data_IF_196438221704
#
_entry.id   IF_196438221704
#
_cell.length_a   1.000
_cell.length_b   1.000
_cell.length_c   1.000
_cell.angle_alpha   90.00
_cell.angle_beta   90.00
_cell.angle_gamma   90.00
#
_symmetry.space_group_name_H-M   'P 1'
#
loop_
_entity.id
_entity.type
_entity.pdbx_description
1 polymer ?
#
# COMPACT_ATOMS: atom_id res chain seq x y z
N UNK A 1 11.25 -7.23 10.72
CA UNK A 1 10.46 -7.99 10.84
C UNK A 1 9.31 -7.14 11.22
N UNK A 2 9.16 -6.13 12.21
CA UNK A 2 8.08 -5.30 12.51
C UNK A 2 7.70 -4.42 10.97
N UNK A 3 7.77 -4.20 10.31
CA UNK A 3 6.99 -3.56 9.25
C UNK A 3 6.69 -4.64 7.82
N UNK A 4 6.78 -5.92 8.21
CA UNK A 4 5.79 -7.08 7.55
C UNK A 4 5.12 -7.60 8.15
N UNK A 5 5.38 -7.04 9.71
CA UNK A 5 3.62 -7.35 10.82
C UNK A 5 2.66 -5.74 10.24
N UNK A 6 3.06 -5.10 10.31
CA UNK A 6 2.39 -3.35 10.07
C UNK A 6 1.84 -3.66 8.22
N UNK A 7 2.73 -4.42 7.61
CA UNK A 7 1.76 -4.17 6.38
C UNK A 7 1.06 -5.26 6.35
N UNK A 8 1.07 -6.98 7.24
CA UNK A 8 0.02 -7.65 7.44
C UNK A 8 -1.00 -7.22 8.36
N UNK A 9 -0.97 -6.09 9.27
CA UNK A 9 -2.18 -5.96 9.99
C UNK A 9 -2.97 -4.86 9.18
N UNK A 10 -2.48 -3.76 8.38
CA UNK A 10 -3.38 -3.32 7.58
C UNK A 10 -4.09 -4.03 6.55
N UNK A 11 -3.90 -4.74 5.67
CA UNK A 11 -4.43 -6.14 5.08
C UNK A 11 -5.16 -7.15 5.73
N UNK A 12 -5.14 -7.41 7.27
CA UNK A 12 -5.68 -8.41 8.00
C UNK A 12 -7.09 -7.64 8.41
N UNK A 13 -7.65 -6.76 8.21
CA UNK A 13 -8.78 -5.92 8.70
C UNK A 13 -9.74 -6.21 8.24
N UNK A 14 -11.08 -7.25 9.25
CA UNK A 14 -12.29 -7.35 8.92
C UNK A 14 -12.88 -7.38 7.60
N UNK A 15 -13.90 -8.72 7.74
CA UNK A 15 -14.51 -9.15 6.31
C UNK A 15 -14.95 -7.88 5.65
N UNK A 16 -14.65 -7.92 4.28
CA UNK A 16 -15.10 -6.85 3.76
C UNK A 16 -16.89 -7.37 3.67
N UNK A 17 -17.93 -6.23 4.10
CA UNK A 17 -19.20 -6.41 3.44
C UNK A 17 -19.25 -5.91 2.48
N UNK A 18 -19.36 -6.96 1.27
CA UNK A 18 -19.95 -6.73 0.10
C UNK A 18 -20.40 -5.54 0.16
N UNK A 19 -20.35 -4.27 -1.05
CA UNK A 19 -21.51 -3.25 -1.81
C UNK A 19 -22.22 -2.14 -0.49
N UNK A 20 -20.98 -1.90 0.36
CA UNK A 20 -20.74 -0.61 0.58
C UNK A 20 -19.71 0.45 -0.01
N UNK A 21 -20.27 1.74 -0.84
CA UNK A 21 -19.27 2.16 -1.47
C UNK A 21 -18.24 2.49 -0.42
N UNK A 22 -16.89 2.63 -0.67
CA UNK A 22 -15.77 2.89 0.52
C UNK A 22 -16.65 4.35 1.15
N UNK A 23 -16.48 4.74 2.68
CA UNK A 23 -17.15 6.05 2.70
C UNK A 23 -15.73 6.85 2.74
N UNK A 24 -16.34 7.70 1.73
CA UNK A 24 -14.91 8.81 1.78
C UNK A 24 -14.06 8.82 2.97
N UNK A 25 -13.11 10.17 3.20
CA UNK A 25 -12.33 10.04 4.19
C UNK A 25 -12.86 11.04 4.87
N UNK A 26 -13.44 11.21 6.29
CA UNK A 26 -14.22 11.78 6.76
C UNK A 26 -12.87 12.68 7.30
N UNK A 27 -13.56 14.26 7.11
CA UNK A 27 -12.88 15.05 7.87
C UNK A 27 -13.48 15.68 8.87
N UNK A 28 -13.39 15.56 10.05
CA UNK A 28 -14.81 15.88 11.10
C UNK A 28 -14.35 17.72 11.07
N UNK A 29 -15.59 18.81 10.26
CA UNK A 29 -15.08 19.78 10.17
C UNK A 29 -15.16 20.91 11.48
N UNK A 30 -14.11 21.28 11.62
CA UNK A 30 -14.50 23.11 12.79
C UNK A 30 -14.09 24.46 11.75
N UNK A 31 -15.16 24.70 10.82
CA UNK A 31 -15.00 25.88 10.79
C UNK A 31 -13.75 26.40 9.77
N UNK A 32 -13.92 26.02 8.44
CA UNK A 32 -13.24 26.75 7.60
C UNK A 32 -11.55 26.83 7.80
N UNK A 33 -10.39 26.65 9.43
CA UNK A 33 -9.77 27.04 9.49
C UNK A 33 -8.58 26.99 9.11
N UNK A 34 -7.33 27.56 8.81
CA UNK A 34 -6.28 27.13 8.13
C UNK A 34 -5.55 26.03 8.28
N UNK A 35 -5.38 24.94 7.70
CA UNK A 35 -4.29 23.73 8.71
C UNK A 35 -2.76 24.36 8.15
N UNK A 36 -2.50 24.73 9.07
CA UNK A 36 -0.69 24.81 9.39
C UNK A 36 0.11 23.77 10.09
N UNK A 37 -0.44 22.57 10.93
CA UNK A 37 0.25 21.98 11.89
C UNK A 37 -0.60 20.59 11.61
N UNK A 38 0.13 19.42 11.32
CA UNK A 38 -0.33 18.25 10.39
C UNK A 38 0.12 17.46 11.18
N UNK A 39 -0.06 15.80 11.73
CA UNK A 39 0.62 14.95 12.11
C UNK A 39 0.00 13.41 11.36
N UNK A 40 0.99 13.10 10.34
CA UNK A 40 0.40 11.77 10.43
C UNK A 40 1.31 10.68 10.61
N UNK A 41 -0.01 9.35 10.90
CA UNK A 41 0.22 8.35 11.57
C UNK A 41 0.13 7.56 10.08
N UNK A 42 -0.01 7.67 9.14
CA UNK A 42 0.05 6.83 8.19
C UNK A 42 0.66 7.36 6.71
N UNK A 43 1.88 6.08 6.73
CA UNK A 43 2.92 6.52 5.77
C UNK A 43 2.12 6.90 4.20
N UNK A 44 1.40 5.94 3.82
CA UNK A 44 0.42 6.41 2.31
C UNK A 44 0.20 7.87 2.51
N UNK A 45 -0.50 8.20 2.96
CA UNK A 45 -0.85 9.89 3.55
C UNK A 45 -0.02 10.95 4.06
N UNK A 46 1.23 10.34 4.25
CA UNK A 46 2.28 11.23 4.51
C UNK A 46 2.61 11.28 3.16
N UNK A 47 3.25 10.09 2.58
CA UNK A 47 3.63 10.49 1.22
C UNK A 47 2.62 11.69 0.25
N UNK A 48 1.01 11.19 0.27
CA UNK A 48 0.54 11.95 -0.55
C UNK A 48 0.24 13.36 -0.08
N UNK A 49 0.86 13.89 1.42
CA UNK A 49 1.28 15.67 2.01
C UNK A 49 1.91 15.95 1.27
N UNK A 50 3.15 15.07 1.20
CA UNK A 50 4.35 15.75 0.66
C UNK A 50 4.43 15.80 -0.89
N UNK A 51 3.90 15.08 -1.83
CA UNK A 51 3.48 15.00 -3.14
C UNK A 51 2.55 16.40 -3.48
N UNK A 52 1.60 16.72 -2.74
CA UNK A 52 0.69 17.52 -3.11
C UNK A 52 1.06 19.32 -2.39
N UNK A 53 2.19 19.49 -2.37
CA UNK A 53 2.94 20.51 -1.40
C UNK A 53 2.60 21.09 -0.21
N UNK A 54 2.14 19.86 0.82
CA UNK A 54 1.64 20.18 2.49
C UNK A 54 2.51 19.55 2.74
N UNK A 55 3.58 19.20 2.52
CA UNK A 55 4.65 18.68 3.31
C UNK A 55 5.50 19.94 4.49
N UNK A 56 5.46 21.21 4.39
CA UNK A 56 6.10 22.65 5.12
C UNK A 56 4.58 22.23 6.31
N UNK A 57 3.66 21.88 6.08
CA UNK A 57 2.57 21.74 6.89
C UNK A 57 2.67 20.52 8.06
N UNK A 58 3.77 19.53 7.61
CA UNK A 58 3.90 18.61 8.61
C UNK A 58 4.91 18.57 9.51
N UNK A 59 4.76 17.94 10.84
CA UNK A 59 5.12 18.84 12.45
C UNK A 59 5.84 17.45 12.82
N UNK A 60 4.66 16.22 12.48
CA UNK A 60 5.57 15.01 13.25
C UNK A 60 4.92 14.02 12.13
N UNK A 61 5.71 12.46 12.49
CA UNK A 61 4.90 11.24 11.47
C UNK A 61 5.36 10.27 12.51
N UNK A 62 4.64 8.77 11.90
CA UNK A 62 4.45 7.75 12.68
C UNK A 62 6.57 7.47 12.19
N UNK A 63 6.21 6.17 13.22
CA UNK A 63 7.78 5.42 13.38
C UNK A 63 8.15 4.87 12.01
N UNK A 64 6.89 4.17 11.21
CA UNK A 64 7.41 3.61 9.86
C UNK A 64 7.12 4.38 8.85
N UNK A 65 7.43 6.11 9.00
CA UNK A 65 7.66 6.88 7.38
C UNK A 65 8.80 6.85 7.48
N UNK A 66 8.97 6.36 5.98
CA UNK A 66 10.40 6.45 5.42
C UNK A 66 10.87 7.10 4.26
N UNK A 67 9.04 7.71 3.24
CA UNK A 67 9.55 8.53 2.19
C UNK A 67 8.62 9.43 2.60
N UNK A 68 8.87 10.87 1.57
CA UNK A 68 10.35 11.04 1.06
C UNK A 68 11.39 10.98 2.45
N UNK A 69 12.62 11.43 1.79
CA UNK A 69 13.68 11.36 2.61
C UNK A 69 13.52 12.77 3.63
N UNK A 70 12.61 13.87 3.17
CA UNK A 70 12.52 15.36 4.29
C UNK A 70 11.49 14.44 5.75
N UNK A 71 11.34 13.57 5.58
CA UNK A 71 10.32 12.87 6.66
C UNK A 71 11.40 12.20 7.99
N UNK A 72 12.79 12.40 7.57
CA UNK A 72 13.92 11.68 8.38
C UNK A 72 14.26 13.18 9.47
N UNK A 73 13.74 13.85 9.45
CA UNK A 73 14.00 14.92 10.42
C UNK A 73 12.79 15.45 11.21
N UNK A 74 11.49 14.73 10.64
CA UNK A 74 10.68 15.31 11.50
C UNK A 74 10.59 13.95 12.52
N UNK A 75 10.13 14.86 13.84
CA UNK A 75 9.52 14.25 15.45
C UNK A 75 8.71 12.54 14.74
N UNK A 76 9.55 11.64 15.80
CA UNK A 76 8.81 10.34 15.21
C UNK A 76 7.48 10.12 16.65
N UNK A 77 6.48 9.89 16.64
CA UNK A 77 5.61 10.09 17.73
C UNK A 77 4.53 8.14 17.72
N UNK A 78 5.82 7.54 17.52
CA UNK A 78 4.78 6.21 17.53
C UNK A 78 4.74 5.51 16.54
N UNK A 79 4.33 4.30 16.35
CA UNK A 79 3.50 3.31 15.64
C UNK A 79 2.30 3.39 15.44
N UNK A 80 1.62 3.00 14.34
CA UNK A 80 0.07 2.80 14.40
C UNK A 80 -0.68 2.24 15.13
N UNK A 81 -0.39 1.57 16.02
CA UNK A 81 -1.03 0.58 16.35
C UNK A 81 -1.14 0.55 18.16
N UNK A 82 0.59 1.70 18.55
CA UNK A 82 1.12 2.52 19.78
C UNK A 82 1.04 3.90 19.61
N UNK A 83 0.59 4.82 18.98
CA UNK A 83 1.02 6.29 19.08
C UNK A 83 0.77 7.08 20.52
N UNK A 84 1.92 7.65 20.85
CA UNK A 84 2.43 8.96 22.04
C UNK A 84 1.41 9.63 21.80
N UNK A 85 0.25 9.47 22.58
CA UNK A 85 -0.80 10.25 22.33
C UNK A 85 -1.07 11.32 23.27
N UNK A 86 0.04 10.99 24.11
CA UNK A 86 0.91 12.69 24.77
C UNK A 86 1.63 13.71 24.49
N UNK A 87 2.29 12.99 23.53
CA UNK A 87 3.31 13.61 22.79
C UNK A 87 2.36 14.19 21.46
N UNK A 88 1.36 13.92 21.20
CA UNK A 88 0.49 14.14 19.89
C UNK A 88 -0.40 15.50 20.37
N UNK A 89 -0.64 15.32 21.68
CA UNK A 89 -1.19 16.74 22.48
C UNK A 89 -0.08 17.93 22.87
N UNK A 90 0.93 17.20 22.97
CA UNK A 90 1.83 18.66 23.55
C UNK A 90 2.55 19.21 21.94
N UNK A 91 2.35 18.83 21.00
CA UNK A 91 2.66 19.20 19.59
C UNK A 91 1.35 20.53 19.25
N UNK A 92 0.49 20.64 19.59
CA UNK A 92 -0.60 21.15 19.30
C UNK A 92 -1.27 21.01 17.82
N UNK A 93 -1.32 19.82 17.34
CA UNK A 93 -1.75 19.73 15.96
C UNK A 93 -3.40 20.58 15.42
N UNK A 94 -3.28 21.37 14.31
CA UNK A 94 -4.27 21.38 14.01
C UNK A 94 -5.10 20.04 13.08
N UNK A 95 -4.63 19.48 12.42
CA UNK A 95 -4.97 17.84 12.12
C UNK A 95 -4.26 16.75 12.21
N UNK A 96 -4.52 16.01 12.48
CA UNK A 96 -4.23 14.69 12.87
C UNK A 96 -4.47 13.19 11.71
N UNK A 97 -3.64 12.91 11.09
CA UNK A 97 -4.39 11.65 9.76
C UNK A 97 -4.17 10.19 10.91
N UNK A 98 -4.77 9.33 10.28
CA UNK A 98 -5.35 8.38 11.60
C UNK A 98 -5.99 7.30 10.40
N UNK A 99 -5.41 5.88 10.68
CA UNK A 99 -6.36 5.01 10.07
C UNK A 99 -7.36 4.21 10.89
N UNK A 100 -8.47 4.54 10.39
CA UNK A 100 -9.84 4.15 10.53
C UNK A 100 -10.08 3.15 11.34
N UNK A 101 -9.31 2.31 11.77
CA UNK A 101 -9.24 1.75 13.22
C UNK A 101 -8.90 2.13 14.45
N UNK A 102 -9.05 3.01 14.50
CA UNK A 102 -7.84 3.74 15.71
C UNK A 102 -8.86 4.45 16.29
N UNK A 103 -10.04 4.16 16.43
CA UNK A 103 -11.21 4.68 17.35
C UNK A 103 -10.90 5.33 18.44
N UNK A 104 -10.23 4.64 19.35
CA UNK A 104 -9.88 5.03 20.63
C UNK A 104 -9.24 6.68 20.66
N UNK A 105 -8.09 6.17 19.69
CA UNK A 105 -7.56 7.73 19.38
C UNK A 105 -8.08 8.50 18.58
N UNK A 106 -8.80 8.31 18.02
CA UNK A 106 -9.54 9.58 17.18
C UNK A 106 -10.49 10.58 18.00
N UNK A 107 -11.05 9.36 19.14
CA UNK A 107 -12.27 9.62 20.20
C UNK A 107 -11.70 10.62 20.94
N UNK A 108 -10.46 10.54 21.11
CA UNK A 108 -9.61 11.29 22.76
C UNK A 108 -8.81 12.44 21.72
N UNK A 109 -8.79 12.47 20.27
CA UNK A 109 -7.99 13.74 19.29
C UNK A 109 -9.31 14.95 19.39
N UNK A 110 -10.75 14.27 19.19
CA UNK A 110 -11.97 14.80 19.01
C UNK A 110 -12.34 15.65 20.09
N UNK A 111 -11.75 15.05 21.82
CA UNK A 111 -12.50 15.48 23.10
C UNK A 111 -11.20 16.57 23.13
N UNK A 112 -10.01 16.62 22.53
CA UNK A 112 -9.07 17.84 22.94
C UNK A 112 -9.43 18.68 21.47
N UNK A 113 -10.62 18.58 21.23
CA UNK A 113 -10.67 19.64 19.63
C UNK A 113 -9.70 19.36 18.67
N UNK A 114 -9.13 18.62 18.37
CA UNK A 114 -8.38 18.15 17.00
C UNK A 114 -8.77 17.86 15.85
N UNK A 115 -8.91 18.14 14.79
CA UNK A 115 -9.81 17.33 13.67
C UNK A 115 -9.15 16.11 13.22
N UNK A 116 -9.33 15.35 13.10
CA UNK A 116 -9.18 14.30 12.09
C UNK A 116 -9.72 13.56 11.06
N UNK A 117 -8.48 13.24 10.06
CA UNK A 117 -8.72 12.67 9.07
C UNK A 117 -8.14 11.33 9.17
N UNK A 118 -9.85 10.58 9.18
CA UNK A 118 -9.89 9.20 9.44
C UNK A 118 -9.46 8.35 8.08
N UNK A 119 -8.45 7.69 8.05
CA UNK A 119 -8.58 7.00 6.55
C UNK A 119 -8.68 5.61 6.55
N UNK A 120 -9.79 4.94 5.35
CA UNK A 120 -9.41 3.54 5.31
C UNK A 120 -8.74 2.88 3.78
N UNK A 121 -8.30 1.98 4.06
CA UNK A 121 -7.97 1.55 2.09
C UNK A 121 -9.08 1.22 1.08
N UNK A 122 -8.77 1.85 0.26
CA UNK A 122 -9.28 1.37 -0.53
C UNK A 122 -8.77 0.63 -1.60
N UNK A 123 -9.35 0.20 -3.57
CA UNK A 123 -8.14 0.16 -4.18
C UNK A 123 -7.78 1.38 -4.76
N UNK A 124 -7.16 1.41 -6.18
CA UNK A 124 -6.56 2.52 -6.83
C UNK A 124 -7.33 3.52 -6.79
N UNK A 125 -8.75 3.57 -7.10
CA UNK A 125 -9.69 4.48 -7.31
C UNK A 125 -9.89 5.08 -5.57
N UNK A 126 -10.03 4.35 -4.81
CA UNK A 126 -9.77 4.90 -2.98
C UNK A 126 -7.94 6.00 -2.75
N UNK A 127 -7.55 5.39 -3.58
CA UNK A 127 -5.98 6.00 -2.65
C UNK A 127 -6.25 7.23 -3.77
N UNK A 128 -6.66 7.64 -4.92
CA UNK A 128 -6.96 8.65 -6.17
C UNK A 128 -8.08 9.54 -5.04
N UNK A 129 -9.06 9.28 -4.94
CA UNK A 129 -10.12 9.96 -4.20
C UNK A 129 -9.10 10.56 -2.71
N UNK A 130 -8.50 9.54 -1.97
CA UNK A 130 -7.80 10.21 -0.87
C UNK A 130 -6.98 11.13 -0.85
N UNK A 131 -6.05 11.44 -1.99
CA UNK A 131 -5.03 12.43 -2.70
C UNK A 131 -6.34 13.61 -2.73
N UNK A 132 -7.38 13.74 -3.30
CA UNK A 132 -8.36 14.60 -3.49
C UNK A 132 -8.63 15.30 -2.00
N UNK A 133 -9.32 14.59 -1.27
CA UNK A 133 -9.87 14.87 -0.11
C UNK A 133 -8.59 15.05 0.86
N UNK A 134 -7.31 15.14 0.65
CA UNK A 134 -5.91 15.81 1.51
C UNK A 134 -6.03 17.06 1.18
N UNK A 135 -5.92 17.27 -0.12
CA UNK A 135 -5.87 18.56 -0.82
C UNK A 135 -7.18 19.24 -0.44
N UNK A 136 -8.01 18.90 -0.15
CA UNK A 136 -8.96 19.94 -0.23
C UNK A 136 -8.96 20.03 1.73
N UNK A 137 -8.81 19.29 2.28
CA UNK A 137 -8.60 19.21 3.70
C UNK A 137 -6.99 20.39 4.41
N UNK A 138 -6.30 20.31 3.21
CA UNK A 138 -4.96 21.33 3.36
C UNK A 138 -4.55 22.48 2.92
N UNK A 139 -5.37 22.57 2.22
CA UNK A 139 -5.51 23.95 1.06
C UNK A 139 -5.09 23.56 -0.43
N UNK A 140 -4.93 22.46 -0.38
CA UNK A 140 -3.76 21.76 -1.90
C UNK A 140 -4.73 21.52 -3.13
N UNK A 141 -6.30 22.20 -3.43
CA UNK A 141 -6.80 21.23 -4.30
C UNK A 141 -6.46 21.28 -5.35
N UNK A 142 -5.44 22.36 -6.20
CA UNK A 142 -5.29 22.25 -7.67
C UNK A 142 -4.43 20.89 -7.81
N UNK A 143 -3.21 21.02 -6.63
CA UNK A 143 -1.89 20.10 -6.48
C UNK A 143 -2.39 19.01 -6.42
N UNK A 144 -3.37 18.70 -5.94
CA UNK A 144 -4.07 17.23 -5.70
C UNK A 144 -5.12 16.81 -6.60
N UNK A 145 -5.43 17.90 -7.81
CA UNK A 145 -6.06 16.94 -8.97
C UNK A 145 -4.93 16.61 -10.16
N UNK A 146 -4.17 17.62 -10.07
CA UNK A 146 -3.11 17.69 -11.32
C UNK A 146 -2.03 16.11 -10.74
N UNK A 147 -1.91 15.58 -9.38
CA UNK A 147 -1.25 14.59 -9.16
C UNK A 147 -2.23 13.64 -9.46
N UNK A 148 -3.23 13.30 -9.39
CA UNK A 148 -4.65 12.65 -9.18
C UNK A 148 -4.40 12.08 -10.95
N UNK A 149 -4.50 13.10 -11.45
CA UNK A 149 -4.07 12.55 -12.86
C UNK A 149 -3.11 12.59 -13.19
N UNK A 150 -1.82 12.78 -13.45
CA UNK A 150 -0.77 12.34 -13.45
C UNK A 150 -0.77 10.86 -12.97
N UNK A 151 -0.65 10.53 -11.81
CA UNK A 151 -0.91 8.83 -11.81
C UNK A 151 -1.78 8.43 -12.23
N UNK A 152 -3.16 9.09 -12.51
CA UNK A 152 -4.02 7.68 -13.37
C UNK A 152 -3.16 7.46 -14.84
N UNK A 153 -3.01 8.82 -15.30
CA UNK A 153 -2.02 8.27 -16.41
C UNK A 153 -0.87 7.69 -16.90
N UNK A 154 -0.07 7.17 -16.27
CA UNK A 154 1.02 6.56 -15.55
C UNK A 154 0.19 5.30 -15.58
N UNK A 155 -0.69 5.14 -15.10
CA UNK A 155 -1.02 3.98 -14.91
C UNK A 155 -1.82 3.32 -16.01
N UNK A 156 -2.75 4.14 -17.13
CA UNK A 156 -3.43 3.86 -17.96
C UNK A 156 -2.17 3.26 -18.71
N UNK A 157 -1.03 3.72 -18.95
CA UNK A 157 0.09 4.38 -20.01
C UNK A 157 0.51 2.92 -19.96
N UNK A 158 0.95 2.00 -18.49
CA UNK A 158 1.17 0.57 -18.38
C UNK A 158 0.24 -0.15 -18.73
N UNK A 159 -1.33 0.42 -18.35
CA UNK A 159 -2.25 -1.19 -18.34
C UNK A 159 -2.00 -0.84 -20.35
N UNK A 160 -2.12 0.14 -21.24
CA UNK A 160 -2.34 -0.30 -22.43
C UNK A 160 -0.81 -1.04 -23.15
N UNK A 161 0.29 -0.75 -22.35
CA UNK A 161 1.47 -1.18 -22.78
C UNK A 161 1.60 -2.57 -22.75
N UNK A 162 0.82 -3.18 -21.94
CA UNK A 162 0.56 -4.78 -21.64
C UNK A 162 -0.33 -5.43 -22.14
N UNK A 163 -1.67 -4.54 -22.70
CA UNK A 163 -2.85 -4.91 -23.07
C UNK A 163 -2.80 -5.72 -24.29
N UNK A 164 -1.37 -5.76 -25.31
CA UNK A 164 -1.61 -7.09 -26.45
C UNK A 164 -0.78 -7.93 -25.67
N UNK A 165 -0.66 -8.21 -24.70
CA UNK A 165 0.02 -9.28 -24.24
C UNK A 165 -0.82 -10.61 -23.31
N UNK A 166 -0.57 -11.83 -23.13
CA UNK A 166 -1.14 -13.18 -22.77
C UNK A 166 -1.13 -12.13 -20.54
N UNK A 167 -2.77 -12.48 -20.75
CA UNK A 167 -2.70 -12.14 -19.07
C UNK A 167 -2.31 -13.25 -18.05
N UNK A 168 -0.57 -13.52 -17.28
CA UNK A 168 -0.77 -14.80 -16.84
C UNK A 168 -1.23 -15.31 -15.62
N UNK A 169 -1.97 -16.16 -15.15
CA UNK A 169 -2.25 -16.43 -13.43
C UNK A 169 -0.76 -15.97 -12.64
N UNK A 170 -1.45 -15.04 -11.64
CA UNK A 170 -0.11 -14.82 -11.36
C UNK A 170 -0.65 -14.78 -9.78
N UNK A 171 0.51 -15.16 -8.89
CA UNK A 171 0.69 -15.20 -7.35
C UNK A 171 1.32 -13.71 -6.84
N UNK A 172 0.66 -13.39 -6.49
CA UNK A 172 1.02 -11.94 -6.06
C UNK A 172 1.70 -12.25 -4.08
N UNK A 173 2.71 -12.67 -3.89
CA UNK A 173 2.95 -12.09 -2.44
C UNK A 173 3.50 -11.12 -1.76
N UNK A 174 3.00 -10.97 -0.53
CA UNK A 174 3.43 -9.77 -0.12
C UNK A 174 4.19 -9.58 1.53
N UNK A 175 4.24 -11.05 1.35
CA UNK A 175 4.65 -11.04 3.16
C UNK A 175 5.05 -12.63 3.14
N UNK A 176 5.62 -13.12 4.48
CA UNK A 176 5.93 -14.36 4.39
C UNK A 176 7.07 -14.62 6.24
N UNK A 177 6.93 -16.20 5.97
CA UNK A 177 8.00 -16.25 7.41
C UNK A 177 9.55 -16.20 6.82
N UNK A 178 10.72 -15.21 7.24
CA UNK A 178 11.34 -15.49 6.85
C UNK A 178 11.90 -16.85 6.70
N UNK A 179 12.91 -17.08 5.36
CA UNK A 179 13.53 -18.17 4.87
C UNK A 179 12.47 -19.62 5.21
N UNK A 180 11.54 -19.12 4.93
CA UNK A 180 10.03 -20.44 4.68
C UNK A 180 9.16 -19.82 3.90
N UNK A 181 8.27 -20.89 3.35
CA UNK A 181 7.51 -20.57 2.48
C UNK A 181 6.31 -21.14 3.36
N UNK A 182 6.02 -21.00 4.38
CA UNK A 182 4.97 -20.61 5.66
C UNK A 182 4.39 -19.55 6.01
N UNK A 183 3.18 -19.69 6.40
CA UNK A 183 2.67 -18.00 6.63
C UNK A 183 2.71 -17.08 5.58
N UNK A 184 2.38 -17.59 4.45
CA UNK A 184 2.57 -16.96 3.45
C UNK A 184 1.31 -15.83 3.51
N UNK A 185 1.47 -14.69 3.05
CA UNK A 185 0.10 -13.29 3.18
C UNK A 185 0.22 -13.32 1.45
N UNK A 186 -1.01 -13.65 0.52
CA UNK A 186 -0.53 -13.05 -0.85
C UNK A 186 -2.15 -12.16 -0.94
N UNK A 187 -2.13 -11.01 -2.55
CA UNK A 187 -3.36 -10.43 -2.92
C UNK A 187 -4.98 -11.24 -3.01
N UNK A 188 -6.09 -11.06 -2.21
CA UNK A 188 -7.07 -11.84 -2.24
C UNK A 188 -7.38 -10.60 -3.62
N UNK A 189 -8.69 -10.86 -3.70
CA UNK A 189 -9.60 -10.31 -4.98
C UNK A 189 -9.53 -8.73 -5.34
N UNK A 190 -9.45 -7.81 -4.24
CA UNK A 190 -9.93 -6.53 -3.76
C UNK A 190 -8.71 -6.12 -3.30
N UNK A 191 -8.77 -4.66 -3.31
CA UNK A 191 -7.72 -3.79 -3.07
C UNK A 191 -7.08 -3.25 -3.49
N UNK A 192 -5.49 -2.69 -3.22
CA UNK A 192 -4.36 -1.78 -4.08
C UNK A 192 -3.54 -3.06 -4.74
N UNK A 193 -3.00 -4.05 -3.91
CA UNK A 193 -2.65 -5.34 -4.69
C UNK A 193 -2.95 -6.09 -5.97
N UNK A 194 -4.40 -6.16 -5.36
CA UNK A 194 -4.91 -6.69 -6.72
C UNK A 194 -4.83 -5.69 -7.98
N UNK A 195 -5.55 -4.42 -7.93
CA UNK A 195 -5.85 -3.57 -8.76
C UNK A 195 -4.57 -3.44 -9.54
N UNK A 196 -3.39 -2.91 -9.03
CA UNK A 196 -2.45 -3.00 -9.40
C UNK A 196 -1.23 -4.12 -10.43
N UNK A 197 -1.63 -5.36 -9.98
CA UNK A 197 -1.49 -6.69 -10.46
C UNK A 197 -2.26 -6.58 -11.69
N UNK A 198 -3.76 -6.50 -11.72
CA UNK A 198 -4.49 -6.39 -13.13
C UNK A 198 -4.24 -4.74 -13.93
N UNK A 199 -3.74 -3.91 -13.30
CA UNK A 199 -3.16 -2.85 -13.97
C UNK A 199 -1.96 -3.07 -15.13
N UNK A 200 -0.85 -4.00 -13.92
CA UNK A 200 0.24 -4.66 -14.68
C UNK A 200 -0.16 -5.66 -16.10
N UNK A 201 -1.55 -6.45 -15.83
CA UNK A 201 -1.40 -7.42 -16.95
C UNK A 201 -1.45 -8.75 -16.32
N UNK A 202 -1.41 -8.70 -14.97
CA UNK A 202 -1.73 -10.21 -14.75
C UNK A 202 -3.08 -10.41 -14.37
N UNK A 203 -3.32 -11.59 -13.83
CA UNK A 203 -4.63 -12.07 -13.61
C UNK A 203 -4.70 -13.47 -12.17
N UNK A 204 -5.23 -12.57 -11.04
CA UNK A 204 -5.07 -12.84 -9.41
C UNK A 204 -5.17 -14.30 -9.48
N UNK A 205 -4.48 -15.21 -9.33
CA UNK A 205 -5.37 -16.83 -8.78
C UNK A 205 -6.41 -17.00 -7.30
N UNK A 206 -6.36 -15.83 -6.66
CA UNK A 206 -7.22 -15.35 -5.43
C UNK A 206 -8.34 -14.31 -5.84
N UNK A 207 -8.51 -14.65 -7.20
CA UNK A 207 -9.19 -12.93 -7.64
C UNK A 207 -10.68 -13.26 -7.30
N UNK A 208 -11.14 -14.72 -7.60
CA UNK A 208 -12.59 -15.16 -6.20
C UNK A 208 -12.60 -14.76 -5.05
N UNK A 209 -11.56 -14.38 -4.42
CA UNK A 209 -11.83 -14.29 -3.10
C UNK A 209 -11.58 -12.95 -2.59
N UNK A 210 -13.13 -12.25 -1.85
CA UNK A 210 -13.21 -10.63 -1.71
C UNK A 210 -12.69 -10.53 -0.40
N UNK A 211 -11.37 -10.55 -0.04
CA UNK A 211 -10.65 -10.15 0.82
C UNK A 211 -9.38 -9.31 0.18
N UNK A 212 -8.47 -8.57 1.14
CA UNK A 212 -7.38 -8.24 0.69
C UNK A 212 -6.18 -8.76 0.86
N UNK A 213 -6.60 -10.12 2.08
CA UNK A 213 -5.33 -10.70 2.00
C UNK A 213 -5.42 -12.17 1.81
N UNK A 214 -5.44 -13.07 1.50
CA UNK A 214 -5.08 -14.30 2.01
C UNK A 214 -4.50 -15.36 2.49
N UNK A 215 -4.56 -16.04 3.52
CA UNK A 215 -3.32 -17.26 3.96
C UNK A 215 -3.58 -18.75 3.13
N UNK A 216 -3.12 -18.70 1.90
CA UNK A 216 -3.29 -20.07 1.47
C UNK A 216 -2.14 -21.09 1.96
N UNK A 217 -2.95 -22.50 1.97
CA UNK A 217 -2.30 -23.50 2.07
C UNK A 217 -1.03 -23.95 0.82
N UNK A 218 -0.05 -25.03 1.28
CA UNK A 218 0.53 -25.39 -0.19
C UNK A 218 -0.22 -25.79 -0.99
N UNK A 219 -1.27 -26.93 -0.45
CA UNK A 219 -2.24 -27.73 -1.53
C UNK A 219 -2.75 -26.53 -1.88
N UNK A 220 -3.65 -25.21 -1.64
CA UNK A 220 -4.04 -24.15 -2.49
C UNK A 220 -3.29 -23.86 -3.62
N UNK A 221 -2.28 -23.52 -3.27
CA UNK A 221 -1.35 -22.86 -4.37
C UNK A 221 -0.61 -24.02 -5.46
N UNK A 222 -0.63 -25.27 -4.97
CA UNK A 222 -0.85 -26.07 -6.03
C UNK A 222 -1.93 -26.35 -7.41
N UNK A 223 -3.24 -26.39 -6.60
CA UNK A 223 -4.49 -26.08 -7.14
C UNK A 223 -4.66 -25.38 -7.69
N UNK A 224 -4.33 -23.92 -7.07
CA UNK A 224 -4.72 -22.82 -8.25
C UNK A 224 -3.48 -22.51 -9.05
N UNK A 225 -2.35 -23.27 -9.10
CA UNK A 225 -1.16 -23.61 -9.97
C UNK A 225 -0.81 -21.90 -10.49
N UNK A 226 -0.17 -21.13 -10.28
CA UNK A 226 0.25 -20.29 -10.83
C UNK A 226 1.08 -20.04 -12.14
N UNK A 227 1.05 -19.41 -13.18
CA UNK A 227 1.77 -19.70 -14.29
C UNK A 227 2.98 -18.24 -13.78
N UNK A 228 2.63 -16.93 -12.99
CA UNK A 228 3.87 -16.52 -12.55
C UNK A 228 3.61 -16.05 -11.20
N UNK A 229 4.92 -16.17 -10.55
CA UNK A 229 4.97 -15.87 -8.80
C UNK A 229 5.48 -14.44 -8.94
N UNK A 230 4.87 -13.30 -8.30
CA UNK A 230 5.57 -12.30 -7.81
C UNK A 230 5.83 -12.03 -6.29
N UNK A 231 6.71 -12.48 -5.72
CA UNK A 231 7.43 -11.73 -4.35
C UNK A 231 8.09 -10.21 -3.63
N UNK A 232 7.15 -9.85 -3.36
CA UNK A 232 7.41 -8.58 -2.71
C UNK A 232 8.08 -8.32 -1.82
N UNK A 233 9.51 -7.91 -1.50
CA UNK A 233 10.51 -7.62 -0.57
C UNK A 233 10.54 -5.99 -0.03
N UNK A 234 9.63 -5.75 0.64
CA UNK A 234 9.40 -4.01 1.07
C UNK A 234 9.73 -3.53 1.72
N UNK A 235 11.51 -4.17 2.36
CA UNK A 235 12.19 -3.60 3.18
C UNK A 235 13.27 -4.59 2.88
N UNK A 236 14.91 -3.45 3.22
CA UNK A 236 15.72 -4.10 2.66
C UNK A 236 16.61 -4.46 1.54
N UNK A 237 17.52 -4.07 1.05
CA UNK A 237 18.19 -4.55 -0.42
C UNK A 237 18.65 -5.66 0.00
N UNK A 238 18.02 -6.72 -1.22
CA UNK A 238 18.27 -8.24 -1.28
C UNK A 238 19.65 -8.53 -2.13
N UNK A 239 20.69 -8.94 -1.65
CA UNK A 239 21.82 -9.21 -2.46
C UNK A 239 21.54 -10.78 -3.10
N UNK A 240 22.75 -10.85 -4.50
CA UNK A 240 22.48 -11.99 -5.16
C UNK A 240 22.22 -13.12 -4.28
N UNK A 241 23.38 -13.27 -3.18
CA UNK A 241 22.73 -15.41 -2.34
C UNK A 241 21.53 -14.94 -1.39
N UNK A 242 20.73 -13.92 -1.41
CA UNK A 242 19.90 -13.94 -0.88
C UNK A 242 18.45 -14.33 -1.94
N UNK A 243 18.71 -14.03 -3.08
CA UNK A 243 18.09 -13.96 -4.44
C UNK A 243 17.94 -15.84 -4.41
N UNK A 244 19.37 -15.79 -4.78
CA UNK A 244 19.30 -17.75 -4.56
C UNK A 244 18.61 -18.58 -4.27
N UNK A 245 18.86 -17.85 -2.28
CA UNK A 245 18.45 -18.91 -1.76
C UNK A 245 16.87 -18.47 -1.78
N UNK A 246 16.12 -17.64 -1.57
CA UNK A 246 14.84 -17.40 -1.93
C UNK A 246 14.10 -17.95 -3.34
N UNK A 247 14.72 -18.36 -4.21
CA UNK A 247 15.02 -19.15 -5.42
C UNK A 247 14.57 -20.76 -5.29
N UNK A 248 15.87 -20.97 -4.05
CA UNK A 248 15.78 -22.24 -3.70
C UNK A 248 14.59 -22.85 -2.73
N UNK A 249 14.00 -21.97 -2.24
CA UNK A 249 13.10 -22.38 -1.38
C UNK A 249 11.44 -22.55 -2.50
N UNK A 250 11.60 -21.95 -3.51
CA UNK A 250 10.14 -22.07 -3.99
C UNK A 250 10.16 -23.38 -4.91
N UNK A 251 12.13 -23.91 -5.24
CA UNK A 251 12.30 -24.84 -5.89
C UNK A 251 11.82 -26.43 -5.52
N UNK A 252 11.23 -26.03 -3.87
CA UNK A 252 10.63 -27.59 -3.42
C UNK A 252 9.02 -27.27 -3.91
N UNK A 253 8.39 -26.36 -4.26
CA UNK A 253 7.15 -26.21 -4.92
C UNK A 253 7.20 -26.59 -6.88
N UNK A 254 7.96 -27.48 -7.01
CA UNK A 254 8.61 -27.92 -8.24
C UNK A 254 7.02 -27.90 -9.36
N UNK A 255 6.08 -28.55 -8.85
CA UNK A 255 5.35 -28.98 -9.72
C UNK A 255 4.24 -27.67 -9.87
N UNK A 256 4.33 -26.90 -9.49
CA UNK A 256 3.68 -25.33 -9.93
C UNK A 256 4.45 -24.32 -11.02
N UNK A 257 3.58 -24.25 -12.38
CA UNK A 257 3.61 -24.02 -13.47
C UNK A 257 4.61 -22.71 -13.74
N UNK A 258 4.85 -21.80 -12.49
CA UNK A 258 5.82 -20.08 -12.58
C UNK A 258 7.08 -21.24 -12.17
N UNK A 259 7.13 -22.17 -11.03
CA UNK A 259 8.30 -22.45 -10.55
C UNK A 259 9.14 -23.30 -11.89
N UNK A 260 8.34 -23.95 -12.75
CA UNK A 260 8.93 -25.03 -13.78
C UNK A 260 9.29 -23.87 -14.94
N UNK A 261 9.02 -23.07 -15.07
CA UNK A 261 9.32 -22.24 -16.26
C UNK A 261 10.07 -21.05 -15.80
N UNK A 262 10.60 -21.35 -14.88
CA UNK A 262 11.39 -19.71 -13.72
C UNK A 262 10.40 -18.26 -13.79
N UNK A 263 9.47 -18.34 -13.18
CA UNK A 263 8.65 -17.30 -13.71
C UNK A 263 8.50 -16.68 -12.08
N UNK A 264 9.38 -17.13 -11.39
CA UNK A 264 9.02 -16.25 -9.68
C UNK A 264 10.07 -15.03 -10.02
N UNK A 265 9.46 -14.20 -9.59
CA UNK A 265 10.07 -12.78 -9.25
C UNK A 265 10.20 -12.16 -8.15
N UNK A 266 11.65 -11.30 -7.85
CA UNK A 266 11.54 -10.71 -6.71
C UNK A 266 11.28 -9.75 -7.17
N UNK A 267 10.55 -8.69 -6.00
CA UNK A 267 10.90 -6.67 -6.39
C UNK A 267 11.18 -6.32 -5.07
N UNK A 268 11.74 -5.60 -5.06
CA UNK A 268 11.65 -4.39 -3.76
C UNK A 268 11.25 -3.37 -4.13
N UNK A 269 10.88 -3.18 -2.37
CA UNK A 269 10.83 -1.29 -2.38
C UNK A 269 9.37 -1.26 -1.54
N UNK A 270 9.46 -0.64 -1.08
CA UNK A 270 8.46 -0.26 0.06
C UNK A 270 6.69 0.42 -0.56
N UNK A 271 7.53 0.76 -1.57
CA UNK A 271 6.61 1.94 -2.86
C UNK A 271 5.38 0.57 -3.74
N UNK A 272 5.81 -1.08 -3.49
CA UNK A 272 5.01 -1.89 -3.81
C UNK A 272 3.93 -2.08 -2.96
N UNK A 273 4.21 -1.63 -1.75
CA UNK A 273 2.85 -2.33 -0.79
C UNK A 273 2.31 -0.89 -0.21
N UNK A 274 2.58 0.29 -0.28
CA UNK A 274 1.98 1.61 0.19
C UNK A 274 0.96 1.98 -0.96
N UNK A 275 -0.33 2.40 -0.53
CA UNK A 275 -1.13 2.65 -1.36
C UNK A 275 -1.02 3.98 -1.12
N UNK A 276 0.19 4.83 -2.12
CA UNK A 276 0.19 6.10 -2.41
C UNK A 276 0.47 6.59 -4.06
N UNK A 277 0.99 7.95 -3.61
CA UNK A 277 1.54 8.54 -4.90
C UNK A 277 2.47 7.68 -6.20
N UNK A 278 3.27 7.13 -5.37
CA UNK A 278 4.73 5.54 -6.24
C UNK A 278 3.76 4.87 -6.95
N UNK A 279 2.33 4.87 -6.75
CA UNK A 279 1.89 3.80 -7.78
C UNK A 279 1.82 3.02 -8.68
N UNK A 280 2.32 4.22 -9.48
CA UNK A 280 2.40 4.16 -11.12
C UNK A 280 3.63 3.34 -10.78
N UNK A 281 4.82 3.99 -10.16
CA UNK A 281 6.13 2.97 -10.45
C UNK A 281 5.84 1.76 -9.81
N UNK A 282 4.79 1.23 -8.88
CA UNK A 282 4.89 -0.24 -8.10
C UNK A 282 3.49 -0.89 -9.89
N UNK A 283 2.63 -0.28 -10.32
CA UNK A 283 2.10 -0.90 -11.48
C UNK A 283 3.19 -1.10 -12.87
N UNK A 284 4.14 -0.24 -13.19
CA UNK A 284 5.16 -0.38 -13.75
C UNK A 284 6.54 -1.54 -13.46
N UNK A 285 6.56 -1.91 -12.24
CA UNK A 285 7.90 -2.38 -11.64
C UNK A 285 7.05 -4.46 -11.70
N UNK A 286 6.10 -4.31 -11.65
CA UNK A 286 5.11 -6.03 -11.94
C UNK A 286 4.53 -6.18 -13.49
N UNK A 287 4.60 -5.23 -13.97
CA UNK A 287 4.10 -5.23 -15.63
C UNK A 287 5.67 -5.51 -15.72
N UNK A 288 6.59 -4.66 -16.34
CA UNK A 288 7.85 -5.31 -15.89
C UNK A 288 8.36 -6.81 -15.71
N UNK A 289 7.87 -7.23 -14.90
CA UNK A 289 8.04 -8.80 -14.11
C UNK A 289 7.69 -9.50 -15.27
N UNK A 290 6.28 -9.66 -15.17
CA UNK A 290 4.97 -10.34 -15.84
C UNK A 290 5.35 -10.23 -17.63
N UNK A 291 5.56 -9.41 -18.34
CA UNK A 291 5.84 -8.74 -19.80
C UNK A 291 7.46 -8.34 -20.25
N UNK A 292 8.06 -8.59 -19.97
CA UNK A 292 9.73 -8.21 -20.20
C UNK A 292 9.91 -7.99 -21.27
N UNK A 293 9.16 -8.40 -22.53
CA UNK A 293 8.85 -8.00 -23.72
C UNK A 293 8.00 -6.43 -24.34
N UNK A 294 7.01 -6.55 -23.29
CA UNK A 294 6.21 -5.06 -23.71
C UNK A 294 7.36 -4.20 -23.11
N UNK A 295 8.40 -3.84 -22.67
CA UNK A 295 9.40 -2.71 -22.43
C UNK A 295 10.95 -3.28 -22.77
N UNK A 296 11.23 -3.78 -23.68
CA UNK A 296 12.32 -3.80 -24.58
C UNK A 296 11.90 -2.93 -26.06
#
# INVERSE_FOLDING_TARGET
>A
MLLAAVVAVIFTGLPARADAPTPAAQVTDNNGAHVGRIISLVPALTEMLFEIGAGPQVIAVGSYDEFPPAVEALPRIGALLDPDVERILALRPDLVLTYGSQTALEAQLARAGIRVFSYRHGGVAGVLRTLRDLGAATGHTAEAEREAQGIQAQLDAVQDRVRPYPRPRTLLVFSRQPQSLQQMYVSGGVGFLNDIMRIAGGTNVFGDIQRESVQPSHETLLVRAPEAIVEIHATGMMVAADLDRERSLWATLASIPAVRSDRVHFLEGSYLVVPGPRMGLAAEALARALHPAAFE
#
